data_IF_324630034261
#
_entry.id   IF_324630034261
#
_cell.length_a   1.000
_cell.length_b   1.000
_cell.length_c   1.000
_cell.angle_alpha   90.00
_cell.angle_beta   90.00
_cell.angle_gamma   90.00
#
_symmetry.space_group_name_H-M   'P 1'
#
loop_
_entity.id
_entity.type
_entity.pdbx_description
1 polymer ?
#
# COMPACT_ATOMS: atom_id res chain seq x y z
N UNK A 1 5.02 -30.76 -24.92
CA UNK A 1 3.47 -31.45 -24.10
C UNK A 1 3.04 -30.49 -23.23
N UNK A 2 4.33 -30.49 -21.75
CA UNK A 2 3.33 -29.20 -20.51
C UNK A 2 3.78 -28.03 -21.12
N UNK A 3 4.74 -27.13 -21.58
CA UNK A 3 4.81 -26.30 -21.74
C UNK A 3 4.11 -25.28 -22.54
N UNK A 4 3.27 -25.96 -23.65
CA UNK A 4 2.05 -25.69 -24.41
C UNK A 4 0.97 -26.19 -23.35
N UNK A 5 1.01 -27.00 -22.83
CA UNK A 5 -0.74 -26.80 -21.88
C UNK A 5 -0.36 -25.57 -21.06
N UNK A 6 0.44 -25.19 -20.57
CA UNK A 6 1.02 -24.18 -19.39
C UNK A 6 0.78 -22.82 -20.16
N UNK A 7 1.33 -22.67 -21.59
CA UNK A 7 0.65 -21.22 -22.08
C UNK A 7 -0.60 -21.15 -22.28
N UNK A 8 -1.08 -22.51 -23.06
CA UNK A 8 -2.70 -22.39 -22.83
C UNK A 8 -3.13 -21.80 -22.30
N UNK A 9 -2.90 -22.62 -20.81
CA UNK A 9 -3.61 -21.86 -19.43
C UNK A 9 -3.54 -20.57 -19.17
N UNK A 10 -2.12 -19.87 -19.44
CA UNK A 10 -2.10 -18.42 -19.27
C UNK A 10 -2.62 -17.59 -20.27
N UNK A 11 -3.35 -17.93 -21.04
CA UNK A 11 -3.94 -17.62 -22.59
C UNK A 11 -4.76 -17.43 -21.69
N UNK A 12 -5.89 -18.56 -21.51
CA UNK A 12 -7.59 -18.95 -20.54
C UNK A 12 -7.29 -17.66 -19.58
N UNK A 13 -6.73 -17.35 -18.61
CA UNK A 13 -6.24 -16.74 -17.73
C UNK A 13 -6.09 -15.25 -17.53
N UNK A 14 -5.79 -14.90 -18.80
CA UNK A 14 -5.44 -13.19 -19.44
C UNK A 14 -6.48 -13.16 -19.98
N UNK A 15 -7.41 -13.94 -20.58
CA UNK A 15 -8.32 -13.49 -21.87
C UNK A 15 -9.37 -13.40 -20.61
N UNK A 16 -9.79 -14.52 -19.84
CA UNK A 16 -10.68 -14.24 -18.32
C UNK A 16 -10.38 -13.24 -17.41
N UNK A 17 -9.58 -12.78 -17.26
CA UNK A 17 -8.89 -11.55 -16.29
C UNK A 17 -9.83 -10.50 -16.23
N UNK A 18 -10.25 -10.14 -14.80
CA UNK A 18 -11.02 -9.41 -14.48
C UNK A 18 -10.81 -8.68 -13.09
N UNK A 19 -11.19 -7.73 -12.95
CA UNK A 19 -10.56 -7.24 -12.08
C UNK A 19 -11.28 -8.21 -10.59
N UNK A 20 -11.94 -8.56 -10.29
CA UNK A 20 -13.05 -9.16 -9.37
C UNK A 20 -12.67 -11.11 -9.53
N UNK A 21 -11.53 -11.27 -10.09
CA UNK A 21 -11.02 -12.36 -10.25
C UNK A 21 -9.82 -12.11 -10.41
N UNK A 22 -9.23 -10.78 -9.42
CA UNK A 22 -7.95 -10.41 -9.41
C UNK A 22 -8.03 -10.79 -7.43
N UNK A 23 -6.62 -11.05 -7.25
CA UNK A 23 -6.51 -11.44 -5.52
C UNK A 23 -6.29 -10.67 -4.70
N UNK A 24 -7.19 -8.71 -5.12
CA UNK A 24 -7.33 -7.63 -4.29
C UNK A 24 -8.32 -8.12 -3.26
N UNK A 25 -8.28 -7.43 -2.35
CA UNK A 25 -9.23 -7.43 -1.09
C UNK A 25 -10.43 -6.30 -1.70
N UNK A 26 -11.60 -6.06 -0.98
CA UNK A 26 -12.83 -6.01 -1.85
C UNK A 26 -13.14 -4.20 -1.47
N UNK A 27 -12.00 -3.89 -0.44
CA UNK A 27 -11.96 -2.40 -0.22
C UNK A 27 -10.81 -1.77 -1.16
N UNK A 28 -10.35 -2.40 -1.45
CA UNK A 28 -8.91 -2.12 -2.99
C UNK A 28 -9.92 -2.00 -4.13
N UNK A 29 -10.47 -3.12 -4.59
CA UNK A 29 -11.78 -2.92 -5.51
C UNK A 29 -12.46 -1.73 -5.63
N UNK A 30 -13.22 -2.01 -4.55
CA UNK A 30 -14.19 -0.57 -4.42
C UNK A 30 -13.17 0.72 -4.86
N UNK A 31 -12.20 0.96 -4.10
CA UNK A 31 -11.55 2.46 -4.45
C UNK A 31 -10.92 2.23 -6.12
N UNK A 32 -10.48 1.45 -7.14
CA UNK A 32 -10.50 1.27 -7.81
C UNK A 32 -11.20 2.10 -8.62
N UNK A 33 -12.70 0.98 -8.30
CA UNK A 33 -14.08 1.63 -9.18
C UNK A 33 -14.67 3.04 -8.69
N UNK A 34 -13.73 3.39 -7.97
CA UNK A 34 -14.34 4.92 -7.04
C UNK A 34 -13.21 5.44 -6.55
N UNK A 35 -12.48 6.45 -7.72
CA UNK A 35 -11.51 7.21 -7.49
C UNK A 35 -11.64 8.49 -6.72
N UNK A 36 -10.72 8.85 -6.01
CA UNK A 36 -10.63 10.52 -5.75
C UNK A 36 -11.09 11.62 -7.01
N UNK A 37 -11.73 12.07 -6.55
CA UNK A 37 -11.96 13.14 -7.63
C UNK A 37 -11.83 14.12 -7.54
N UNK A 38 -10.82 14.83 -5.79
CA UNK A 38 -10.49 16.15 -5.35
C UNK A 38 -9.30 15.96 -5.06
N UNK A 39 -8.69 17.18 -5.30
CA UNK A 39 -7.21 17.25 -4.47
C UNK A 39 -7.17 16.67 -2.67
N UNK A 40 -6.42 15.99 -2.77
CA UNK A 40 -6.34 15.14 -1.76
C UNK A 40 -5.51 16.28 -0.32
N UNK A 41 -5.93 17.13 0.06
CA UNK A 41 -5.56 18.23 1.40
C UNK A 41 -5.01 17.19 2.65
N UNK A 42 -4.12 17.61 3.33
CA UNK A 42 -4.02 16.99 4.24
C UNK A 42 -3.63 18.27 5.34
N UNK A 43 -5.13 18.63 6.21
CA UNK A 43 -5.17 19.65 6.99
C UNK A 43 -4.62 19.65 8.41
N UNK A 44 -4.40 18.21 9.08
CA UNK A 44 -4.13 18.33 9.79
C UNK A 44 -2.58 17.82 10.46
N UNK A 45 -1.89 19.00 10.77
CA UNK A 45 -0.17 19.18 11.47
C UNK A 45 0.53 17.98 11.61
N UNK A 46 0.04 17.13 12.61
CA UNK A 46 0.07 15.92 13.01
C UNK A 46 0.22 14.33 12.18
N UNK A 47 -0.86 14.80 11.30
CA UNK A 47 -0.94 13.91 10.21
C UNK A 47 0.39 14.46 8.84
N UNK A 48 0.30 15.74 8.67
CA UNK A 48 1.66 16.03 8.02
C UNK A 48 2.92 15.42 8.33
N UNK A 49 2.87 16.06 9.72
CA UNK A 49 4.12 15.51 10.25
C UNK A 49 4.42 13.87 10.44
N UNK A 50 3.69 13.09 10.33
CA UNK A 50 3.67 11.86 10.54
C UNK A 50 3.87 11.57 9.15
N UNK A 51 3.60 12.21 8.03
CA UNK A 51 4.16 11.66 6.43
C UNK A 51 4.93 12.21 6.36
N UNK A 52 5.71 13.21 6.81
CA UNK A 52 7.06 13.72 6.36
C UNK A 52 7.87 13.04 7.23
N UNK A 53 7.83 12.02 8.65
CA UNK A 53 8.92 11.36 9.09
C UNK A 53 8.58 10.52 8.36
N UNK A 54 7.73 9.67 7.74
CA UNK A 54 7.70 8.12 6.77
C UNK A 54 8.43 8.34 5.88
N UNK A 55 8.44 9.84 5.33
CA UNK A 55 9.29 9.66 4.03
C UNK A 55 10.47 10.30 3.82
N UNK A 56 11.00 10.67 5.47
CA UNK A 56 12.05 11.13 5.56
C UNK A 56 12.99 10.30 5.45
N UNK A 57 12.74 8.50 5.91
CA UNK A 57 13.66 7.42 6.10
C UNK A 57 12.51 6.47 5.26
N UNK A 58 12.95 6.33 3.90
CA UNK A 58 12.42 5.27 2.58
C UNK A 58 12.88 4.11 2.70
N UNK A 59 14.15 4.21 3.95
CA UNK A 59 14.30 2.54 3.69
C UNK A 59 14.39 1.99 5.58
N UNK A 60 13.00 3.06 6.53
CA UNK A 60 13.15 2.71 7.87
C UNK A 60 12.25 1.21 7.66
N UNK A 61 12.76 0.59 9.17
CA UNK A 61 11.84 -0.68 9.82
C UNK A 61 10.70 0.41 10.31
N UNK A 62 9.76 -0.44 10.70
CA UNK A 62 8.27 0.49 11.42
C UNK A 62 9.48 0.49 12.58
N UNK A 63 10.14 -0.46 12.98
CA UNK A 63 10.82 0.02 14.46
C UNK A 63 11.44 1.71 14.20
N UNK A 64 12.25 1.91 13.55
CA UNK A 64 12.84 3.36 13.41
C UNK A 64 11.65 4.16 13.19
N UNK A 65 10.52 4.71 12.51
CA UNK A 65 9.48 5.10 12.54
C UNK A 65 9.42 5.70 13.71
N UNK A 66 9.12 4.18 14.48
CA UNK A 66 8.19 3.99 16.17
C UNK A 66 9.42 4.58 16.90
N UNK A 67 10.55 4.31 16.61
CA UNK A 67 11.68 5.23 17.24
C UNK A 67 11.47 6.89 17.65
N UNK A 68 11.52 7.25 16.46
CA UNK A 68 11.49 8.61 15.79
C UNK A 68 9.70 9.30 16.46
N UNK A 69 8.81 8.59 16.25
CA UNK A 69 7.38 8.95 16.90
C UNK A 69 7.57 9.49 18.80
N UNK A 70 8.32 8.53 19.32
CA UNK A 70 8.22 7.98 20.71
C UNK A 70 9.60 9.74 20.88
N UNK A 71 10.51 9.49 20.50
CA UNK A 71 11.36 11.07 20.78
C UNK A 71 10.41 11.94 20.93
N UNK A 72 9.89 12.31 19.68
CA UNK A 72 8.62 13.82 19.07
C UNK A 72 7.77 13.59 20.80
N UNK A 73 6.94 12.32 20.83
CA UNK A 73 6.18 12.40 22.22
C UNK A 73 6.62 12.97 23.08
N UNK A 74 8.15 12.93 23.36
CA UNK A 74 8.39 13.16 24.90
C UNK A 74 8.98 14.42 24.94
N UNK A 75 9.35 14.95 23.90
CA UNK A 75 9.12 16.50 24.02
C UNK A 75 7.47 17.12 23.77
N UNK A 76 6.64 16.88 23.02
CA UNK A 76 5.88 17.14 22.67
C UNK A 76 4.50 16.03 22.73
N UNK A 77 3.85 15.78 24.33
CA UNK A 77 2.97 15.14 24.86
C UNK A 77 1.80 14.84 23.91
N UNK A 78 0.69 16.06 23.68
CA UNK A 78 -0.06 16.79 22.95
C UNK A 78 -0.20 16.06 21.33
N UNK A 79 0.95 15.64 20.77
CA UNK A 79 0.87 15.67 19.55
C UNK A 79 0.09 14.31 18.74
N UNK A 80 -0.63 14.19 17.85
CA UNK A 80 -1.12 13.29 17.53
C UNK A 80 -0.58 12.43 16.24
N UNK A 81 0.95 12.04 16.29
CA UNK A 81 1.83 11.30 15.76
C UNK A 81 0.83 9.99 15.85
N UNK A 82 0.80 9.79 14.36
CA UNK A 82 -0.20 8.73 13.69
C UNK A 82 1.21 7.21 13.50
N UNK A 83 0.74 6.17 13.73
CA UNK A 83 1.78 4.88 13.87
C UNK A 83 1.78 4.62 12.43
N UNK A 84 3.24 3.84 12.62
CA UNK A 84 3.66 3.82 11.08
C UNK A 84 2.46 3.06 10.31
N UNK A 85 1.78 1.97 10.58
CA UNK A 85 0.89 1.14 9.83
C UNK A 85 -0.35 2.61 9.51
N UNK A 86 -0.77 2.86 10.52
CA UNK A 86 -2.01 4.09 9.86
C UNK A 86 -1.44 4.78 9.14
N UNK A 87 -0.27 5.75 9.12
CA UNK A 87 0.80 6.20 7.99
C UNK A 87 0.30 5.46 7.09
N UNK A 88 1.06 4.63 6.61
CA UNK A 88 0.55 3.76 5.43
C UNK A 88 -0.35 3.36 4.66
N UNK A 89 -2.11 3.30 5.47
CA UNK A 89 -3.13 3.09 5.37
C UNK A 89 -3.56 4.58 4.68
N UNK A 90 -3.09 5.70 5.65
CA UNK A 90 -3.60 6.90 5.08
C UNK A 90 -3.14 7.24 3.90
N UNK A 91 -1.57 7.34 3.51
CA UNK A 91 -1.18 7.45 2.32
C UNK A 91 -1.62 6.55 1.15
N UNK A 92 -1.82 5.38 1.64
CA UNK A 92 -3.12 4.56 0.63
C UNK A 92 -4.17 4.94 -0.18
N UNK A 93 -4.76 5.31 1.41
CA UNK A 93 -6.22 6.01 1.24
C UNK A 93 -6.40 7.29 0.61
N UNK A 94 -5.17 8.02 0.50
CA UNK A 94 -4.47 9.68 0.01
C UNK A 94 -4.41 9.12 -1.91
N UNK A 95 -3.69 8.19 -1.80
CA UNK A 95 -3.15 8.03 -3.49
C UNK A 95 -3.59 7.25 -3.80
N UNK A 96 -4.67 5.77 -3.42
CA UNK A 96 -4.66 5.22 -4.38
C UNK A 96 -3.94 4.42 -4.47
N UNK A 97 -2.83 4.22 -4.22
CA UNK A 97 -1.65 3.25 -4.40
C UNK A 97 -1.44 2.65 -3.04
N UNK A 98 -1.42 1.23 -2.98
CA UNK A 98 -1.48 0.02 -2.70
C UNK A 98 -0.60 -1.05 -2.87
N UNK A 99 -0.23 -1.59 -1.89
CA UNK A 99 1.10 -2.19 -2.29
C UNK A 99 0.54 -3.94 -1.75
N UNK A 100 0.68 -4.69 -3.09
CA UNK A 100 0.11 -5.95 -3.38
C UNK A 100 1.64 -6.79 -2.85
N UNK A 101 1.45 -7.32 -1.97
CA UNK A 101 2.32 -8.53 -0.99
C UNK A 101 1.74 -10.04 -1.36
N UNK A 102 1.68 -10.41 -2.57
CA UNK A 102 2.30 -11.81 -2.85
C UNK A 102 3.49 -12.30 -2.68
N UNK A 103 3.28 -13.82 -2.41
CA UNK A 103 4.55 -14.45 -2.07
C UNK A 103 5.14 -14.96 -3.11
N UNK A 104 5.62 -13.68 -3.75
CA UNK A 104 6.27 -14.17 -5.35
C UNK A 104 7.02 -15.33 -5.22
N UNK A 105 6.89 -16.36 -6.41
CA UNK A 105 7.34 -17.71 -6.89
C UNK A 105 9.20 -16.77 -6.90
N UNK A 106 9.68 -17.54 -6.07
CA UNK A 106 11.57 -17.89 -6.19
C UNK A 106 11.73 -18.17 -7.30
N UNK A 107 10.97 -19.21 -8.13
CA UNK A 107 11.49 -19.89 -9.46
C UNK A 107 10.56 -19.52 -10.78
N UNK A 108 9.55 -18.45 -10.60
CA UNK A 108 8.65 -18.81 -11.86
C UNK A 108 8.10 -17.06 -11.83
N UNK A 109 8.55 -15.93 -12.26
CA UNK A 109 7.75 -14.61 -12.06
C UNK A 109 7.19 -14.75 -13.59
N UNK A 110 5.96 -15.27 -13.47
CA UNK A 110 4.64 -14.81 -14.71
C UNK A 110 3.68 -14.08 -13.64
N UNK A 111 3.55 -12.66 -13.48
CA UNK A 111 2.27 -12.21 -12.60
C UNK A 111 1.35 -11.83 -14.23
N UNK A 112 0.58 -11.83 -13.56
CA UNK A 112 -1.00 -11.11 -14.87
C UNK A 112 -1.95 -10.99 -13.99
#
# INVERSE_FOLDING_TARGET
IEHVRITEQFIELIYNATLDNGGLDEHTKWRLQNPIKEVAEITDPHIRLSIDIYLSVPNASEATYNKVRNAVLQCYPDSNILLYHSVKQHIADLTGIISISHTMCINSCHAF
#
